data_IF_559460699771
#
_entry.id   IF_559460699771
#
_cell.length_a   1.000
_cell.length_b   1.000
_cell.length_c   1.000
_cell.angle_alpha   90.00
_cell.angle_beta   90.00
_cell.angle_gamma   90.00
#
_symmetry.space_group_name_H-M   'P 1'
#
loop_
_entity.id
_entity.type
_entity.pdbx_description
1 polymer ?
#
# COMPACT_ATOMS: atom_id res chain seq x y z
N UNK A 1 -18.07 -22.13 12.54
CA UNK A 1 -16.82 -20.67 12.13
C UNK A 1 -15.58 -20.46 11.31
N UNK A 2 -15.50 -19.56 11.03
CA UNK A 2 -13.96 -19.34 10.25
C UNK A 2 -13.22 -19.14 11.07
N UNK A 3 -12.26 -19.83 10.96
CA UNK A 3 -11.31 -19.68 12.25
C UNK A 3 -10.48 -18.09 11.69
N UNK A 4 -9.58 -17.49 12.96
CA UNK A 4 -8.76 -16.59 13.15
C UNK A 4 -8.20 -16.00 11.58
N UNK A 5 -8.40 -15.11 11.20
CA UNK A 5 -8.02 -14.49 9.58
C UNK A 5 -6.34 -14.55 9.87
N UNK A 6 -5.59 -14.74 9.09
CA UNK A 6 -4.46 -14.71 9.75
C UNK A 6 -4.18 -13.09 9.24
N UNK A 7 -3.06 -12.61 9.75
CA UNK A 7 -2.42 -11.38 9.44
C UNK A 7 -2.38 -11.07 7.98
N UNK A 8 -1.62 -11.74 7.23
CA UNK A 8 -0.93 -11.38 5.94
C UNK A 8 -2.39 -11.72 5.34
N UNK A 9 -3.44 -12.11 5.20
CA UNK A 9 -4.60 -12.02 4.51
C UNK A 9 -5.10 -10.82 4.61
N UNK A 10 -4.93 -9.75 5.29
CA UNK A 10 -5.67 -8.30 5.44
C UNK A 10 -4.45 -7.69 3.78
N UNK A 11 -3.31 -7.82 3.63
CA UNK A 11 -2.20 -7.11 2.63
C UNK A 11 -2.36 -8.14 1.43
N UNK A 12 -2.52 -9.25 1.18
CA UNK A 12 -2.53 -10.29 0.13
C UNK A 12 -3.67 -10.93 -0.04
N UNK A 13 -4.58 -10.97 0.57
CA UNK A 13 -5.69 -12.16 0.71
C UNK A 13 -5.60 -13.48 1.30
N UNK A 14 -6.31 -13.84 1.42
CA UNK A 14 -6.55 -14.95 1.82
C UNK A 14 -5.39 -16.67 1.06
N UNK A 15 -5.44 -16.43 -0.71
CA UNK A 15 -4.57 -16.79 -1.43
C UNK A 15 -3.98 -16.46 -2.51
N UNK A 16 -2.56 -15.70 -1.79
CA UNK A 16 -2.32 -15.06 -2.67
C UNK A 16 -1.21 -15.75 -3.67
N UNK A 17 -1.01 -16.09 -4.57
CA UNK A 17 -0.22 -16.21 -5.26
C UNK A 17 1.30 -16.31 -5.21
N UNK A 18 2.21 -17.19 -5.27
CA UNK A 18 3.47 -16.59 -5.00
C UNK A 18 4.02 -15.39 -6.08
N UNK A 19 3.91 -15.41 -7.24
CA UNK A 19 4.02 -14.55 -7.82
C UNK A 19 4.20 -13.03 -7.62
N UNK A 20 2.52 -13.18 -7.15
CA UNK A 20 1.65 -11.81 -6.24
C UNK A 20 2.57 -11.03 -5.07
N UNK A 21 3.38 -12.55 -4.56
CA UNK A 21 3.76 -11.93 -3.22
C UNK A 21 5.17 -11.51 -3.55
N UNK A 22 6.11 -12.03 -4.37
CA UNK A 22 7.15 -11.81 -5.29
C UNK A 22 7.28 -10.19 -5.77
N UNK A 23 6.30 -10.32 -6.31
CA UNK A 23 6.24 -9.15 -7.43
C UNK A 23 6.09 -7.73 -6.36
N UNK A 24 4.77 -8.06 -5.36
CA UNK A 24 4.75 -6.98 -4.47
C UNK A 24 6.05 -6.73 -3.70
N UNK A 25 6.75 -7.70 -2.67
CA UNK A 25 7.97 -7.62 -2.23
C UNK A 25 8.55 -6.91 -2.93
N UNK A 26 9.40 -6.97 -4.68
CA UNK A 26 10.28 -6.77 -5.24
C UNK A 26 10.06 -5.39 -5.91
N UNK A 27 8.85 -5.03 -6.32
CA UNK A 27 8.37 -3.43 -6.74
C UNK A 27 8.51 -2.86 -5.10
N UNK A 28 7.98 -3.23 -3.71
CA UNK A 28 8.20 -2.51 -2.61
C UNK A 28 9.21 -2.43 -1.93
N UNK A 29 10.15 -2.93 -2.21
CA UNK A 29 12.03 -2.88 -1.71
C UNK A 29 12.17 -1.39 -2.54
N UNK A 30 12.04 -2.31 -4.19
CA UNK A 30 12.85 -1.65 -5.13
C UNK A 30 12.37 0.21 -4.89
N UNK A 31 10.92 0.52 -4.72
CA UNK A 31 10.72 1.71 -4.80
C UNK A 31 11.31 2.39 -3.45
N UNK A 32 10.92 1.81 -2.06
CA UNK A 32 11.80 2.34 -0.73
C UNK A 32 12.90 2.26 -0.72
N UNK A 33 13.65 1.32 -1.60
CA UNK A 33 15.70 1.39 -1.76
C UNK A 33 15.69 3.12 -2.59
N UNK A 34 14.97 3.51 -3.85
CA UNK A 34 15.10 4.38 -4.34
C UNK A 34 14.65 5.38 -3.98
N UNK A 35 13.43 5.79 -3.08
CA UNK A 35 13.21 6.84 -2.17
C UNK A 35 13.75 7.25 -0.76
N UNK A 36 14.54 6.43 -0.49
CA UNK A 36 15.76 6.49 0.86
C UNK A 36 17.13 7.08 0.11
N UNK A 37 17.34 6.57 -1.05
CA UNK A 37 18.67 7.10 -1.93
C UNK A 37 18.54 8.57 -2.24
N UNK A 38 17.55 8.85 -2.66
CA UNK A 38 17.26 10.41 -3.14
C UNK A 38 16.21 11.05 -2.57
N UNK A 39 16.21 11.12 -0.63
CA UNK A 39 15.63 11.83 0.02
C UNK A 39 16.89 12.48 0.75
N UNK A 40 16.98 13.66 1.17
CA UNK A 40 17.78 14.51 1.77
C UNK A 40 17.47 14.35 3.43
N UNK A 41 16.16 13.67 3.97
CA UNK A 41 16.11 13.29 5.00
C UNK A 41 16.99 12.78 6.09
N UNK A 42 17.04 13.12 7.76
CA UNK A 42 17.47 12.67 8.07
C UNK A 42 17.39 11.26 8.61
N UNK A 43 18.07 9.90 8.95
CA UNK A 43 18.63 8.77 9.44
C UNK A 43 16.68 8.42 9.61
N UNK A 44 16.08 8.83 10.97
CA UNK A 44 14.89 8.67 11.16
C UNK A 44 13.72 8.80 10.38
N UNK A 45 13.64 9.53 9.57
CA UNK A 45 12.45 10.23 8.36
C UNK A 45 13.10 9.31 7.31
N UNK A 46 14.40 8.77 7.20
CA UNK A 46 14.15 8.36 6.29
C UNK A 46 13.68 6.47 6.43
N UNK A 47 13.82 6.17 7.22
CA UNK A 47 13.63 4.73 7.99
C UNK A 47 12.01 5.11 7.30
N UNK A 48 11.51 5.67 8.40
CA UNK A 48 9.90 5.88 7.92
C UNK A 48 9.37 5.95 6.24
N UNK A 49 10.31 6.61 5.47
CA UNK A 49 9.85 6.98 4.37
C UNK A 49 9.57 5.85 3.93
N UNK A 50 11.02 4.91 4.05
CA UNK A 50 11.50 3.13 3.32
C UNK A 50 10.11 2.43 3.95
N UNK A 51 9.40 2.27 5.20
CA UNK A 51 8.39 1.93 5.31
C UNK A 51 7.30 2.55 4.88
N UNK A 52 6.88 3.23 4.64
CA UNK A 52 5.87 4.27 3.95
C UNK A 52 5.66 4.10 2.31
N UNK A 53 6.89 4.01 1.86
CA UNK A 53 7.09 3.84 0.17
C UNK A 53 7.40 2.45 0.23
N UNK A 54 7.19 1.40 0.87
CA UNK A 54 7.50 -0.41 0.36
C UNK A 54 6.06 -0.75 0.85
N UNK A 55 4.86 0.19 1.81
CA UNK A 55 3.56 -0.41 1.91
C UNK A 55 2.57 0.13 0.94
N UNK A 56 3.07 1.80 0.25
CA UNK A 56 2.81 2.04 -1.13
C UNK A 56 2.51 1.33 -2.41
N UNK A 57 4.01 0.88 -2.66
CA UNK A 57 4.55 -0.20 -3.72
C UNK A 57 3.97 -1.37 -3.58
N UNK A 58 3.89 -2.27 -2.57
CA UNK A 58 3.68 -3.54 -2.37
C UNK A 58 2.43 -3.44 -2.38
N UNK A 59 1.76 -2.83 -1.75
CA UNK A 59 -0.06 -2.53 -1.50
C UNK A 59 -0.81 -2.07 -2.95
N UNK A 60 -0.28 -1.72 -4.03
CA UNK A 60 -0.49 -1.26 -5.59
C UNK A 60 -0.49 -2.41 -6.12
N UNK A 61 0.37 -2.79 -5.65
CA UNK A 61 0.35 -4.48 -6.32
C UNK A 61 -0.35 -5.52 -6.11
N UNK A 62 -0.27 -5.27 -4.76
CA UNK A 62 -1.51 -6.63 -4.11
C UNK A 62 -2.67 -6.38 -4.04
N UNK A 63 -3.32 -4.83 -3.95
CA UNK A 63 -4.62 -4.52 -4.56
C UNK A 63 -5.18 -5.16 -6.04
N UNK A 64 -4.01 -5.22 -6.87
CA UNK A 64 -3.97 -5.29 -8.23
C UNK A 64 -5.03 -6.92 -8.59
N UNK A 65 -4.44 -7.95 -7.09
CA UNK A 65 -4.36 -9.32 -7.59
C UNK A 65 -5.62 -10.05 -6.97
N UNK A 66 -6.07 -11.19 -7.80
CA UNK A 66 -7.46 -11.37 -7.65
C UNK A 66 -7.82 -12.30 -6.19
N UNK A 67 -6.73 -12.68 -5.19
CA UNK A 67 -6.78 -12.56 -3.55
C UNK A 67 -7.04 -11.44 -2.74
N UNK A 68 -6.32 -10.41 -2.64
CA UNK A 68 -7.07 -9.20 -1.92
C UNK A 68 -8.55 -8.38 -2.74
N UNK A 69 -8.39 -8.53 -4.19
CA UNK A 69 -9.75 -8.92 -4.20
C UNK A 69 -11.13 -9.33 -3.71
N UNK A 70 -11.10 -10.65 -3.93
CA UNK A 70 -11.87 -11.37 -3.71
C UNK A 70 -12.33 -11.29 -1.67
N UNK A 71 -11.00 -11.03 -1.20
CA UNK A 71 -10.73 -10.72 0.53
C UNK A 71 -11.52 -9.30 0.98
N UNK A 72 -11.59 -8.41 0.23
CA UNK A 72 -12.09 -7.63 0.61
C UNK A 72 -13.19 -7.50 0.15
N UNK A 73 -13.71 -7.68 -0.53
CA UNK A 73 -15.49 -7.69 -1.16
C UNK A 73 -16.05 -8.90 -0.51
N UNK A 74 -15.34 -10.16 0.64
CA UNK A 74 -15.96 -10.33 1.47
C UNK A 74 -16.47 -9.78 2.86
N UNK A 75 -15.41 -8.82 3.08
CA UNK A 75 -15.47 -7.75 4.47
C UNK A 75 -16.70 -6.88 4.65
N UNK A 76 -17.11 -6.77 5.75
CA UNK A 76 -18.31 -5.22 5.84
C UNK A 76 -17.63 -3.85 5.22
N UNK A 77 -18.94 -3.43 4.59
CA UNK A 77 -18.33 -1.98 3.38
C UNK A 77 -17.63 -0.69 4.78
N UNK A 78 -17.58 -1.20 6.10
CA UNK A 78 -17.02 -0.34 7.10
C UNK A 78 -15.38 -0.64 7.12
N UNK A 79 -15.14 -1.27 7.04
CA UNK A 79 -13.28 -2.24 6.88
C UNK A 79 -12.94 -1.47 5.60
N UNK A 80 -13.77 -1.63 4.93
CA UNK A 80 -13.32 -1.13 3.45
C UNK A 80 -13.12 0.78 3.12
N UNK A 81 -14.22 1.04 4.40
CA UNK A 81 -13.74 2.81 4.18
C UNK A 81 -12.91 2.84 5.07
N UNK A 82 -12.41 2.20 6.26
CA UNK A 82 -11.60 2.32 7.01
C UNK A 82 -10.07 2.32 6.42
N UNK A 83 -10.39 1.46 5.55
CA UNK A 83 -8.60 1.29 4.66
C UNK A 83 -9.00 2.64 3.67
N UNK A 84 -9.71 2.59 3.05
CA UNK A 84 -9.65 4.08 2.17
C UNK A 84 -9.00 5.69 3.43
N UNK A 85 -9.79 5.47 4.08
CA UNK A 85 -9.78 6.99 4.83
C UNK A 85 -8.70 7.10 5.80
N UNK A 86 -7.89 5.65 5.84
CA UNK A 86 -6.58 5.58 6.92
C UNK A 86 -5.50 6.11 6.31
N UNK A 87 -5.47 5.89 4.67
CA UNK A 87 -4.76 6.41 3.54
C UNK A 87 -4.92 7.01 2.89
N UNK A 88 -6.50 7.93 2.66
CA UNK A 88 -6.60 9.59 2.24
C UNK A 88 -6.08 10.12 3.36
N UNK A 89 -6.19 10.12 4.73
CA UNK A 89 -5.71 10.82 5.95
C UNK A 89 -4.35 11.23 6.36
N UNK A 90 -4.28 9.85 6.63
CA UNK A 90 -2.73 9.59 7.53
C UNK A 90 -1.36 9.52 6.63
N UNK A 91 -1.72 8.90 5.34
CA UNK A 91 -0.50 8.95 4.34
C UNK A 91 -0.30 9.83 3.26
N UNK A 92 -1.57 10.77 3.23
CA UNK A 92 -0.65 12.69 2.55
C UNK A 92 -0.09 13.26 3.36
N UNK A 93 -0.58 13.49 4.97
CA UNK A 93 -0.03 13.99 6.26
C UNK A 93 1.56 13.46 6.11
N UNK A 94 2.02 12.33 6.44
CA UNK A 94 3.13 11.83 6.69
C UNK A 94 4.51 11.60 5.58
N UNK A 95 3.52 11.78 4.02
CA UNK A 95 4.18 12.27 3.01
C UNK A 95 5.05 12.96 3.19
N UNK A 96 3.57 14.25 3.27
CA UNK A 96 3.69 16.00 3.27
C UNK A 96 5.27 16.30 3.75
N UNK A 97 5.11 15.51 5.49
CA UNK A 97 6.19 15.65 6.67
C UNK A 97 7.22 15.12 6.13
N UNK A 98 7.59 13.91 5.40
CA UNK A 98 8.78 12.84 5.45
C UNK A 98 9.71 13.17 4.12
N UNK A 99 8.71 13.01 3.39
CA UNK A 99 9.58 13.40 1.74
C UNK A 99 10.76 14.33 1.82
N UNK A 100 11.06 15.08 1.74
CA UNK A 100 12.17 15.99 1.98
C UNK A 100 11.85 17.19 0.63
N UNK A 101 11.72 16.31 0.03
CA UNK A 101 11.73 16.95 -1.87
C UNK A 101 10.33 16.78 -1.99
N UNK A 102 10.41 17.99 -3.24
CA UNK A 102 8.83 17.88 -3.83
C UNK A 102 8.66 16.81 -5.12
N UNK A 103 9.37 16.31 -5.49
CA UNK A 103 9.78 15.19 -6.69
C UNK A 103 9.23 14.32 -5.72
N UNK A 104 10.21 13.79 -4.32
CA UNK A 104 9.43 12.49 -4.09
C UNK A 104 7.98 12.13 -3.06
N UNK A 105 7.61 13.80 -2.97
CA UNK A 105 6.26 13.93 -2.65
C UNK A 105 4.77 13.49 -3.39
N UNK A 106 5.50 14.03 -4.69
CA UNK A 106 4.79 14.05 -6.31
C UNK A 106 4.22 12.62 -6.47
N UNK A 107 5.66 11.93 -6.33
CA UNK A 107 6.01 10.13 -6.60
C UNK A 107 5.01 9.40 -5.73
N UNK A 108 5.14 10.07 -4.42
CA UNK A 108 4.33 8.73 -3.30
C UNK A 108 3.19 9.13 -3.15
N UNK A 109 2.87 10.56 -3.58
CA UNK A 109 1.32 10.98 -3.87
C UNK A 109 0.42 10.10 -4.61
N UNK A 110 1.62 10.41 -6.06
CA UNK A 110 0.51 9.27 -7.07
C UNK A 110 0.73 8.13 -7.12
N UNK A 111 1.86 7.47 -6.48
CA UNK A 111 1.53 5.85 -5.84
C UNK A 111 0.18 5.46 -4.95
N UNK A 112 0.35 6.35 -4.09
CA UNK A 112 -0.86 6.64 -2.89
C UNK A 112 -2.13 6.63 -3.56
N UNK A 113 -2.59 7.47 -4.58
CA UNK A 113 -3.43 7.72 -5.28
C UNK A 113 -3.56 6.71 -6.43
N UNK A 114 -2.82 5.57 -6.79
CA UNK A 114 -3.05 4.25 -7.73
C UNK A 114 -3.61 3.58 -6.45
N UNK A 115 -2.73 3.51 -5.42
CA UNK A 115 -2.99 2.13 -4.73
C UNK A 115 -4.67 1.99 -4.37
N UNK A 116 -5.24 3.99 -3.87
CA UNK A 116 -6.66 3.89 -3.38
C UNK A 116 -7.23 3.48 -4.55
N UNK A 117 -6.99 4.04 -6.00
CA UNK A 117 -7.60 3.56 -7.22
C UNK A 117 -7.67 2.21 -7.45
N UNK A 118 -6.80 1.42 -7.66
CA UNK A 118 -6.54 -0.02 -7.37
C UNK A 118 -7.65 -0.48 -6.58
N UNK A 119 -7.45 -0.44 -5.22
CA UNK A 119 -8.46 -0.65 -4.28
C UNK A 119 -9.40 -0.40 -4.41
N UNK A 120 -9.95 0.79 -5.10
CA UNK A 120 -11.61 0.89 -5.27
C UNK A 120 -12.14 0.69 -6.46
N UNK A 121 -11.12 0.46 -7.75
CA UNK A 121 -12.01 -0.21 -8.65
C UNK A 121 -11.70 -1.92 -8.34
N UNK A 122 -11.40 -2.34 -7.73
CA UNK A 122 -11.63 -3.50 -6.72
C UNK A 122 -13.18 -3.55 -6.48
N UNK A 123 -13.56 -2.69 -6.03
CA UNK A 123 -14.68 -3.21 -5.01
C UNK A 123 -16.26 -2.57 -6.54
N UNK A 124 -15.99 -2.34 -7.37
CA UNK A 124 -16.81 -1.50 -8.75
C UNK A 124 -16.99 -2.91 -9.50
N UNK A 125 -16.23 -4.13 -10.07
CA UNK A 125 -16.42 -5.05 -11.22
C UNK A 125 -17.34 -6.42 -10.35
N UNK A 126 -18.57 -6.49 -10.43
CA UNK A 126 -19.19 -7.54 -10.56
C UNK A 126 -19.49 -8.10 -12.14
#
# INVERSE_FOLDING_TARGET
MKGPVQPLAWILGETPTPRTVVAAGVLGAGVAVAVVLASPGVWWMRLILLFLAFDLAAGLVSNLSASTRAFWRARPRGWRWAFIVLHASVYPLAIWSLAGTGAIMWILLAVLLAKIAAFSANLRTT
#
